data_IF_233403195553
#
_entry.id   IF_233403195553
#
_cell.length_a   1.000
_cell.length_b   1.000
_cell.length_c   1.000
_cell.angle_alpha   90.00
_cell.angle_beta   90.00
_cell.angle_gamma   90.00
#
_symmetry.space_group_name_H-M   'P 1'
#
loop_
_entity.id
_entity.type
_entity.pdbx_description
1 polymer ?
#
# COMPACT_ATOMS: atom_id res chain seq x y z
N UNK A 1 -31.20 23.11 24.34
CA UNK A 1 -31.65 21.83 24.62
C UNK A 1 -30.91 20.93 23.97
N UNK A 2 -30.04 20.71 23.56
CA UNK A 2 -29.25 19.64 22.64
C UNK A 2 -28.20 18.51 23.40
N UNK A 3 -28.23 18.86 24.75
CA UNK A 3 -27.03 18.15 25.13
C UNK A 3 -27.61 16.63 26.58
N UNK A 4 -29.12 16.95 26.34
CA UNK A 4 -30.17 16.14 27.54
C UNK A 4 -30.52 14.63 27.14
N UNK A 5 -30.10 14.60 25.34
CA UNK A 5 -30.52 13.57 24.95
C UNK A 5 -29.47 12.17 24.73
N UNK A 6 -28.33 12.87 25.21
CA UNK A 6 -27.08 11.53 25.19
C UNK A 6 -26.70 10.52 25.95
N UNK A 7 -27.29 10.91 27.40
CA UNK A 7 -27.04 9.95 28.17
C UNK A 7 -28.20 8.98 29.07
N UNK A 8 -29.41 9.40 28.49
CA UNK A 8 -30.10 8.02 28.77
C UNK A 8 -30.21 7.02 27.96
N UNK A 9 -29.38 6.55 27.07
CA UNK A 9 -29.45 5.57 26.33
C UNK A 9 -28.65 4.68 27.11
N UNK A 10 -27.40 5.04 27.69
CA UNK A 10 -26.92 4.21 27.97
C UNK A 10 -27.36 3.07 29.32
N UNK A 11 -28.53 3.13 30.14
CA UNK A 11 -29.12 2.19 30.94
C UNK A 11 -30.10 1.50 30.17
N UNK A 12 -30.19 1.87 28.67
CA UNK A 12 -31.01 0.55 27.77
C UNK A 12 -30.02 -0.47 26.84
N UNK A 13 -28.98 -0.24 27.47
CA UNK A 13 -27.95 -1.09 26.50
C UNK A 13 -28.50 -2.71 26.76
N UNK A 14 -28.60 -2.77 25.37
CA UNK A 14 -28.21 -5.04 25.85
C UNK A 14 -26.68 -5.24 25.90
N UNK A 15 -27.20 -6.96 26.37
CA UNK A 15 -25.72 -7.28 26.72
C UNK A 15 -24.89 -7.41 25.70
N UNK A 16 -25.38 -7.15 24.03
CA UNK A 16 -24.26 -7.55 23.03
C UNK A 16 -23.55 -6.06 23.10
N UNK A 17 -24.32 -4.72 23.33
CA UNK A 17 -23.63 -3.65 23.28
C UNK A 17 -22.69 -3.09 24.65
N UNK A 18 -22.55 -3.89 25.68
CA UNK A 18 -22.04 -4.04 26.90
C UNK A 18 -20.85 -4.80 26.44
N UNK A 19 -21.05 -6.06 25.79
CA UNK A 19 -19.63 -6.46 25.07
C UNK A 19 -19.43 -5.44 24.39
N UNK A 20 -19.86 -5.19 22.88
CA UNK A 20 -18.70 -4.52 22.24
C UNK A 20 -18.31 -3.40 22.58
N UNK A 21 -18.73 -2.37 24.15
CA UNK A 21 -17.68 -1.52 24.89
C UNK A 21 -16.38 -1.98 25.53
N UNK A 22 -16.74 -3.04 26.16
CA UNK A 22 -15.75 -3.82 26.82
C UNK A 22 -14.88 -4.45 26.02
N UNK A 23 -15.32 -5.07 24.33
CA UNK A 23 -14.30 -5.04 23.32
C UNK A 23 -13.51 -3.51 22.70
N UNK A 24 -13.98 -2.76 22.92
CA UNK A 24 -13.60 -1.72 22.42
C UNK A 24 -12.02 -0.52 23.58
N UNK A 25 -12.84 -1.19 24.74
CA UNK A 25 -11.59 -0.55 26.10
C UNK A 25 -10.44 -1.54 25.73
N UNK A 26 -10.49 -3.31 26.10
CA UNK A 26 -9.54 -3.55 25.89
C UNK A 26 -8.59 -3.39 24.45
N UNK A 27 -8.97 -3.20 22.94
CA UNK A 27 -8.52 -2.74 21.97
C UNK A 27 -7.43 -1.34 21.89
N UNK A 28 -8.46 -0.53 22.43
CA UNK A 28 -7.82 0.95 22.86
C UNK A 28 -7.09 0.86 23.42
N UNK A 29 -6.94 0.01 24.55
CA UNK A 29 -5.54 -0.23 25.69
C UNK A 29 -4.44 -0.90 24.88
N UNK A 30 -5.14 -2.00 24.56
CA UNK A 30 -3.55 -2.64 23.68
C UNK A 30 -3.07 -1.68 22.65
N UNK A 31 -4.05 -1.11 21.29
CA UNK A 31 -2.91 -0.12 20.59
C UNK A 31 -2.85 0.96 21.08
N UNK A 32 -3.05 1.26 22.23
CA UNK A 32 -1.93 2.44 22.94
C UNK A 32 -0.71 1.88 23.45
N UNK A 33 -1.01 1.05 23.89
CA UNK A 33 0.15 0.06 24.69
C UNK A 33 1.21 -0.12 23.72
N UNK A 34 0.68 -0.82 22.12
CA UNK A 34 1.40 -0.91 20.43
C UNK A 34 2.04 0.14 20.43
N UNK A 35 1.20 1.14 20.51
CA UNK A 35 2.07 2.72 19.95
C UNK A 35 2.92 3.20 21.07
N UNK A 36 3.15 2.63 22.38
CA UNK A 36 4.04 3.35 22.93
C UNK A 36 5.21 2.20 22.95
N UNK A 37 5.37 0.98 22.82
CA UNK A 37 6.28 0.19 23.33
C UNK A 37 7.13 -0.52 22.16
N UNK A 38 6.36 -0.04 21.01
CA UNK A 38 6.27 -1.08 19.60
C UNK A 38 6.61 0.16 18.40
N UNK A 39 7.85 0.42 17.73
CA UNK A 39 8.09 0.92 16.85
C UNK A 39 6.96 1.00 15.61
N UNK A 40 6.42 1.85 15.20
CA UNK A 40 5.18 1.77 14.16
C UNK A 40 5.26 0.75 12.71
N UNK A 41 6.83 0.76 12.38
CA UNK A 41 6.75 0.41 11.74
C UNK A 41 7.16 -1.58 11.52
N UNK A 42 7.14 -1.60 12.83
CA UNK A 42 6.61 -3.13 13.32
C UNK A 42 4.66 -3.68 13.28
N UNK A 43 4.55 -2.58 13.50
CA UNK A 43 3.25 -2.49 13.79
C UNK A 43 2.27 -2.23 12.20
N UNK A 44 2.75 -1.78 11.64
CA UNK A 44 2.28 -1.61 9.99
C UNK A 44 1.97 -2.68 9.32
N UNK A 45 2.98 -4.07 9.09
CA UNK A 45 2.64 -4.89 8.36
C UNK A 45 1.31 -5.68 9.05
N UNK A 46 0.94 -6.26 10.06
CA UNK A 46 -0.06 -6.11 10.84
C UNK A 46 -1.40 -5.77 10.51
N UNK A 47 -1.20 -4.53 10.36
CA UNK A 47 -2.57 -3.64 9.89
C UNK A 47 -3.33 -4.20 8.45
N UNK A 48 -2.41 -4.74 7.95
CA UNK A 48 -2.77 -5.34 6.65
C UNK A 48 -2.09 -5.03 5.15
N UNK A 49 -2.18 -5.19 4.19
CA UNK A 49 -1.57 -5.11 2.87
C UNK A 49 -1.36 -3.70 2.94
N UNK A 50 -0.43 -3.26 2.45
CA UNK A 50 -0.04 -1.33 2.50
C UNK A 50 -0.48 -1.42 1.36
N UNK A 51 -1.15 -0.19 0.77
CA UNK A 51 -1.99 0.30 -0.24
C UNK A 51 -3.10 -0.17 -0.94
N UNK A 52 -3.41 -1.40 -0.07
CA UNK A 52 -4.87 -1.92 -0.62
C UNK A 52 -5.80 -1.73 0.40
N UNK A 53 -6.89 -1.24 -0.87
CA UNK A 53 -8.38 -1.03 -0.59
C UNK A 53 -9.29 -2.11 -0.06
N UNK A 54 -9.93 -2.16 0.83
CA UNK A 54 -11.35 -3.30 0.91
C UNK A 54 -12.86 -2.48 0.31
N UNK A 55 -13.40 -3.74 -0.98
CA UNK A 55 -14.32 -3.18 -1.29
C UNK A 55 -15.30 -1.89 -0.57
N UNK A 56 -15.60 -1.04 -1.61
CA UNK A 56 -16.55 0.11 -1.20
C UNK A 56 -18.20 -0.99 -0.85
N UNK A 57 -18.41 -1.68 -1.00
CA UNK A 57 -20.21 -2.39 -1.16
C UNK A 57 -19.89 -3.15 0.21
N UNK A 58 -20.69 -3.28 1.02
CA UNK A 58 -21.08 -4.24 2.27
C UNK A 58 -22.50 -4.54 1.98
N UNK A 59 -22.77 -5.77 2.57
CA UNK A 59 -24.12 -6.19 2.90
C UNK A 59 -24.79 -5.24 3.59
N UNK A 60 -26.09 -4.73 3.87
CA UNK A 60 -26.73 -4.30 4.98
C UNK A 60 -26.17 -4.42 6.25
N UNK A 61 -26.53 -5.69 6.74
CA UNK A 61 -26.20 -6.33 7.85
C UNK A 61 -24.71 -6.53 8.62
N UNK A 62 -23.91 -5.86 7.46
CA UNK A 62 -22.30 -5.84 7.93
C UNK A 62 -22.06 -4.22 7.86
N UNK A 63 -22.81 -3.57 7.57
CA UNK A 63 -22.67 -1.77 7.78
C UNK A 63 -23.24 -1.41 9.01
N UNK A 64 -24.40 -2.32 9.72
CA UNK A 64 -25.31 -1.94 11.12
C UNK A 64 -23.76 -2.32 11.69
N UNK A 65 -23.33 -3.30 11.70
CA UNK A 65 -22.26 -4.22 12.91
C UNK A 65 -21.08 -3.20 13.07
N UNK A 66 -20.95 -2.99 11.39
CA UNK A 66 -19.61 -1.91 11.39
C UNK A 66 -19.84 -0.53 12.07
N UNK A 67 -20.86 0.05 11.84
CA UNK A 67 -21.53 1.60 12.41
C UNK A 67 -21.53 1.51 14.53
N UNK A 68 -21.92 -0.19 14.67
CA UNK A 68 -22.20 -0.17 15.86
C UNK A 68 -20.41 -0.38 16.42
N UNK A 69 -19.47 -1.08 15.94
CA UNK A 69 -17.91 -1.11 16.06
C UNK A 69 -17.21 0.44 16.65
N UNK A 70 -17.59 1.18 15.53
CA UNK A 70 -17.41 2.80 15.54
C UNK A 70 -18.12 3.36 16.67
N UNK A 71 -19.09 3.00 16.67
CA UNK A 71 -19.72 3.92 17.81
C UNK A 71 -18.96 3.66 19.13
N UNK A 72 -19.17 1.98 19.35
CA UNK A 72 -18.45 1.62 20.37
C UNK A 72 -16.51 2.32 21.12
N UNK A 73 -16.01 2.19 19.68
CA UNK A 73 -14.70 3.16 19.87
C UNK A 73 -14.93 4.02 20.47
N UNK A 74 -15.70 5.14 19.67
CA UNK A 74 -15.56 6.42 19.84
C UNK A 74 -16.45 6.63 21.07
N UNK A 75 -17.25 6.39 21.61
CA UNK A 75 -17.67 6.11 22.93
C UNK A 75 -17.02 5.66 23.91
N UNK A 76 -15.99 4.78 23.98
CA UNK A 76 -14.84 4.42 25.21
C UNK A 76 -13.91 5.64 24.82
N UNK A 77 -13.28 6.16 23.99
CA UNK A 77 -12.46 7.08 23.55
C UNK A 77 -12.41 7.94 24.43
N UNK A 78 -13.55 8.88 24.27
CA UNK A 78 -13.87 9.91 25.19
C UNK A 78 -13.89 9.37 26.87
N UNK A 79 -13.97 8.71 26.82
CA UNK A 79 -13.53 7.77 28.44
C UNK A 79 -12.77 7.17 29.16
N UNK A 80 -11.44 6.88 28.10
CA UNK A 80 -10.51 6.97 28.74
C UNK A 80 -9.63 7.87 29.31
N UNK A 81 -8.53 7.68 30.54
CA UNK A 81 -7.90 8.39 31.17
C UNK A 81 -7.03 8.91 30.38
N UNK A 82 -7.15 8.52 28.84
CA UNK A 82 -5.47 9.21 28.06
C UNK A 82 -6.19 9.89 26.73
N UNK A 83 -5.57 10.39 26.40
CA UNK A 83 -5.62 10.95 24.62
C UNK A 83 -6.00 9.75 23.88
N UNK A 84 -7.27 8.98 23.56
CA UNK A 84 -7.19 8.09 22.21
C UNK A 84 -6.97 8.71 21.18
N UNK A 85 -5.96 9.10 20.60
CA UNK A 85 -5.10 9.69 19.47
C UNK A 85 -6.34 8.97 18.41
N UNK A 86 -6.34 9.50 17.16
CA UNK A 86 -7.06 8.86 16.03
C UNK A 86 -6.48 7.75 15.66
N UNK A 87 -5.28 7.21 15.14
CA UNK A 87 -4.63 6.21 14.96
C UNK A 87 -5.14 4.97 15.87
N UNK A 88 -4.98 4.82 17.13
CA UNK A 88 -5.47 4.24 18.29
C UNK A 88 -7.12 3.56 17.67
N UNK A 89 -7.42 4.88 18.14
CA UNK A 89 -9.40 4.63 17.30
C UNK A 89 -9.41 3.64 16.48
N UNK A 90 -8.41 3.99 14.85
CA UNK A 90 -8.58 3.61 13.36
C UNK A 90 -8.33 1.73 14.02
N UNK A 91 -6.99 1.87 14.70
CA UNK A 91 -6.34 0.36 15.05
C UNK A 91 -7.19 -0.53 15.70
N UNK A 92 -8.01 -0.27 16.71
CA UNK A 92 -8.77 -1.16 17.55
C UNK A 92 -10.24 -1.00 16.68
N UNK A 93 -10.98 -0.35 16.11
CA UNK A 93 -12.03 -0.62 15.57
C UNK A 93 -11.52 -1.57 14.68
N UNK A 94 -10.73 -1.54 13.78
CA UNK A 94 -10.18 -2.71 12.62
C UNK A 94 -9.96 -3.64 13.16
N UNK A 95 -8.97 -3.91 14.27
CA UNK A 95 -8.99 -5.41 15.01
C UNK A 95 -10.51 -6.03 15.06
N UNK A 96 -11.22 -4.99 16.21
CA UNK A 96 -12.74 -5.59 15.75
C UNK A 96 -13.55 -5.90 14.72
N UNK A 97 -13.52 -5.14 13.70
CA UNK A 97 -13.67 -5.65 12.55
C UNK A 97 -13.52 -7.11 11.95
N UNK A 98 -12.27 -7.15 12.09
CA UNK A 98 -11.42 -8.23 11.69
C UNK A 98 -11.95 -9.76 12.31
N UNK A 99 -11.61 -9.35 13.21
CA UNK A 99 -12.28 -10.56 14.28
C UNK A 99 -14.17 -11.23 13.69
N UNK A 100 -14.38 -9.98 13.03
CA UNK A 100 -16.10 -10.38 12.30
C UNK A 100 -15.97 -10.58 10.88
N UNK A 101 -14.89 -10.73 10.31
CA UNK A 101 -14.64 -11.25 9.10
C UNK A 101 -15.54 -9.70 8.06
N UNK A 102 -15.17 -8.37 8.90
CA UNK A 102 -15.64 -7.73 8.09
C UNK A 102 -14.43 -6.42 7.08
N UNK A 103 -14.81 -6.87 5.72
CA UNK A 103 -13.51 -6.16 5.15
C UNK A 103 -13.49 -4.05 5.49
N UNK A 104 -12.34 -4.45 6.03
CA UNK A 104 -12.05 -2.50 6.56
C UNK A 104 -11.07 -2.04 5.99
N UNK A 105 -10.81 -1.09 5.86
CA UNK A 105 -9.64 -0.05 5.13
C UNK A 105 -9.01 0.67 6.34
N UNK A 106 -7.96 1.06 6.60
CA UNK A 106 -7.20 2.02 7.45
C UNK A 106 -6.47 2.94 6.41
N UNK A 107 -6.43 3.85 6.68
CA UNK A 107 -5.73 5.33 6.00
C UNK A 107 -5.23 6.22 6.82
N UNK A 108 -3.63 6.11 6.66
CA UNK A 108 -3.03 7.55 6.82
C UNK A 108 -2.74 8.61 6.32
N UNK A 109 -3.16 10.11 6.46
CA UNK A 109 -2.87 10.97 5.92
C UNK A 109 -2.12 11.91 6.55
N UNK A 110 -1.58 12.91 5.14
CA UNK A 110 -0.88 14.34 6.03
C UNK A 110 -1.61 15.49 5.14
N UNK A 111 -1.91 15.98 6.46
CA UNK A 111 -2.40 17.76 5.72
C UNK A 111 -1.19 19.22 6.15
N UNK A 112 -1.24 20.32 5.15
CA UNK A 112 -0.80 21.15 6.28
C UNK A 112 -1.43 22.00 7.05
N UNK A 113 -1.44 22.43 8.13
CA UNK A 113 -2.27 23.42 8.85
C UNK A 113 -1.61 25.00 7.95
N UNK A 114 -3.01 25.82 8.50
CA UNK A 114 -2.73 26.90 8.17
C UNK A 114 -1.56 27.54 8.66
N UNK A 115 -1.06 27.06 9.64
CA UNK A 115 0.49 27.21 10.20
C UNK A 115 1.87 26.60 9.13
N UNK A 116 1.02 26.08 8.14
CA UNK A 116 2.42 25.46 7.72
C UNK A 116 3.26 24.05 8.57
N UNK A 117 2.67 23.80 9.46
CA UNK A 117 2.55 22.83 10.05
C UNK A 117 2.10 21.61 9.57
N UNK A 118 3.10 20.20 9.88
CA UNK A 118 2.26 18.61 9.06
C UNK A 118 1.73 18.57 10.02
N UNK A 119 0.29 18.20 9.90
CA UNK A 119 -0.36 17.09 10.49
C UNK A 119 -0.74 15.77 10.01
N UNK A 120 -0.42 15.16 11.11
CA UNK A 120 -1.03 13.33 10.67
C UNK A 120 -2.32 13.23 11.10
N UNK A 121 -3.16 12.25 10.61
CA UNK A 121 -4.23 11.97 11.02
C UNK A 121 -4.62 10.79 10.22
N UNK A 122 -5.20 9.95 11.13
CA UNK A 122 -5.62 8.43 10.84
C UNK A 122 -7.23 7.78 10.79
N UNK A 123 -7.69 7.52 9.49
CA UNK A 123 -9.21 7.46 9.80
C UNK A 123 -9.43 5.54 9.21
N UNK A 124 -10.29 4.90 9.50
CA UNK A 124 -11.14 3.55 9.30
C UNK A 124 -12.21 3.75 8.61
N UNK A 125 -12.19 2.82 7.14
CA UNK A 125 -13.15 3.21 6.43
C UNK A 125 -13.94 1.31 6.40
N UNK A 126 -14.92 1.57 6.22
CA UNK A 126 -15.62 0.12 5.84
C UNK A 126 -17.10 -0.17 5.22
N UNK A 127 -17.08 -0.57 4.06
CA UNK A 127 -17.94 -0.56 3.13
C UNK A 127 -17.73 1.30 2.43
N UNK A 128 -18.81 1.43 1.97
CA UNK A 128 -19.02 3.33 2.06
C UNK A 128 -18.68 4.15 3.54
N UNK A 129 -18.76 3.81 4.52
CA UNK A 129 -18.81 4.70 5.85
C UNK A 129 -17.39 4.69 6.34
N UNK A 130 -17.01 5.74 6.72
CA UNK A 130 -15.93 6.46 7.83
C UNK A 130 -16.27 5.59 8.95
N UNK A 131 -15.70 5.20 9.94
CA UNK A 131 -16.04 4.83 11.15
C UNK A 131 -15.41 5.48 12.37
N UNK A 132 -14.33 5.95 12.57
CA UNK A 132 -13.18 6.52 13.10
C UNK A 132 -12.86 8.24 12.33
N UNK A 133 -12.46 8.69 12.68
CA UNK A 133 -11.81 9.99 12.44
C UNK A 133 -12.18 11.03 10.77
N UNK A 134 -13.60 10.57 10.92
CA UNK A 134 -14.42 11.21 10.15
C UNK A 134 -14.09 12.86 10.09
N UNK A 135 -13.76 13.66 11.16
CA UNK A 135 -13.66 15.35 11.12
C UNK A 135 -12.92 15.28 9.94
N UNK A 136 -12.71 15.78 8.87
CA UNK A 136 -12.18 16.74 8.29
C UNK A 136 -11.01 15.36 7.50
N UNK A 137 -11.43 14.14 7.39
CA UNK A 137 -10.63 13.15 6.59
C UNK A 137 -10.11 13.55 5.38
N UNK A 138 -11.36 14.31 4.58
CA UNK A 138 -11.48 15.00 3.23
C UNK A 138 -9.99 16.07 2.56
N UNK A 139 -9.42 16.56 4.17
CA UNK A 139 -8.39 17.79 4.11
C UNK A 139 -6.91 17.43 3.97
N UNK A 140 -7.04 15.72 4.32
CA UNK A 140 -5.75 15.30 4.32
C UNK A 140 -5.77 14.15 3.39
N UNK A 141 -3.94 14.54 2.76
CA UNK A 141 -4.13 13.39 1.57
C UNK A 141 -3.18 12.35 1.96
N UNK A 142 -3.90 11.18 1.74
CA UNK A 142 -3.52 9.76 1.69
C UNK A 142 -2.41 9.76 1.48
N UNK A 143 -1.31 9.11 2.54
CA UNK A 143 0.05 8.63 2.26
C UNK A 143 0.08 7.07 2.20
N UNK A 144 -1.10 6.51 2.77
CA UNK A 144 -1.14 5.18 3.44
C UNK A 144 -2.12 4.78 3.30
N UNK A 145 -2.52 3.17 2.82
CA UNK A 145 -4.01 2.57 2.92
C UNK A 145 -3.57 1.18 3.78
N UNK A 146 -4.08 0.77 4.53
CA UNK A 146 -3.80 -1.10 4.83
C UNK A 146 -5.31 -1.29 4.84
N UNK A 147 -5.98 -2.80 4.28
CA UNK A 147 -6.49 -3.48 3.96
C UNK A 147 -6.20 -5.18 4.34
N UNK A 148 -7.31 -5.69 4.48
CA UNK A 148 -6.59 -7.54 4.74
C UNK A 148 -6.71 -7.64 2.96
N UNK A 149 -6.26 -8.71 2.78
CA UNK A 149 -6.29 -9.68 1.64
C UNK A 149 -8.01 -10.19 1.70
N UNK A 150 -9.12 -9.74 0.79
CA UNK A 150 -10.29 -10.19 0.46
C UNK A 150 -9.96 -10.46 -0.71
N UNK A 151 -9.92 -11.88 -1.22
CA UNK A 151 -9.71 -12.63 -2.43
C UNK A 151 -10.35 -11.47 -3.68
N UNK A 152 -9.43 -10.61 -4.62
CA UNK A 152 -10.03 -9.91 -5.76
C UNK A 152 -11.57 -9.71 -5.82
N UNK A 153 -12.16 -8.85 -5.28
CA UNK A 153 -13.24 -8.52 -6.59
C UNK A 153 -12.90 -8.23 -8.34
N UNK A 154 -12.36 -9.40 -9.03
CA UNK A 154 -12.31 -9.07 -10.29
C UNK A 154 -13.40 -7.78 -11.27
N UNK A 155 -13.00 -7.29 -11.46
CA UNK A 155 -14.20 -6.96 -12.71
C UNK A 155 -14.99 -7.68 -13.16
N UNK A 156 -16.00 -7.91 -13.04
CA UNK A 156 -17.18 -9.36 -13.96
C UNK A 156 -16.64 -8.64 -15.43
N UNK A 157 -15.75 -8.76 -15.97
CA UNK A 157 -15.08 -8.73 -17.71
C UNK A 157 -16.82 -9.03 -17.95
N UNK A 158 -17.63 -8.10 -18.29
CA UNK A 158 -18.70 -7.72 -18.62
C UNK A 158 -18.29 -7.26 -20.43
N UNK A 159 -17.41 -8.53 -21.24
CA UNK A 159 -16.93 -8.04 -22.16
C UNK A 159 -15.48 -9.07 -22.22
N UNK A 160 -15.48 -10.08 -21.48
CA UNK A 160 -14.67 -11.35 -21.78
C UNK A 160 -15.70 -12.26 -22.82
N UNK A 161 -14.80 -11.60 -23.98
CA UNK A 161 -14.54 -13.07 -25.07
C UNK A 161 -13.56 -14.07 -24.27
N UNK A 162 -14.25 -15.13 -24.08
CA UNK A 162 -13.39 -15.94 -23.40
C UNK A 162 -12.02 -15.98 -23.52
N UNK A 163 -10.87 -15.40 -23.12
CA UNK A 163 -9.46 -15.87 -23.16
C UNK A 163 -9.39 -16.80 -22.38
N UNK A 164 -8.88 -18.00 -23.07
CA UNK A 164 -8.12 -18.74 -21.90
C UNK A 164 -6.80 -18.08 -22.01
N UNK A 165 -6.18 -17.92 -20.46
CA UNK A 165 -5.18 -17.53 -20.29
C UNK A 165 -4.28 -18.70 -21.03
N UNK A 166 -3.29 -18.46 -21.46
CA UNK A 166 -2.10 -19.06 -22.21
C UNK A 166 -1.53 -19.75 -20.93
N UNK A 167 -0.77 -20.78 -20.83
CA UNK A 167 -0.33 -21.56 -20.02
C UNK A 167 0.81 -20.66 -19.83
N UNK A 168 1.82 -20.29 -20.38
CA UNK A 168 2.71 -19.75 -20.62
C UNK A 168 2.64 -17.80 -19.28
N UNK A 169 1.36 -17.40 -19.74
CA UNK A 169 0.84 -16.21 -18.48
C UNK A 169 0.45 -16.75 -17.33
N UNK A 170 0.12 -17.87 -17.40
CA UNK A 170 -0.26 -18.62 -15.45
C UNK A 170 0.92 -19.15 -15.40
N UNK A 171 1.68 -19.21 -15.70
CA UNK A 171 3.27 -19.68 -15.37
C UNK A 171 4.08 -18.78 -14.65
N UNK A 172 3.97 -17.61 -15.93
CA UNK A 172 5.08 -16.35 -15.01
C UNK A 172 3.80 -15.51 -14.05
N UNK A 173 2.42 -15.59 -14.15
CA UNK A 173 1.55 -15.22 -12.90
C UNK A 173 2.30 -15.73 -11.54
N UNK A 174 2.18 -16.91 -11.78
CA UNK A 174 2.75 -17.69 -10.46
C UNK A 174 3.95 -17.62 -10.24
N UNK A 175 5.32 -17.05 -11.05
CA UNK A 175 6.55 -17.10 -11.18
C UNK A 175 6.75 -15.72 -10.24
N UNK A 176 5.87 -14.95 -10.19
CA UNK A 176 5.68 -13.13 -10.34
C UNK A 176 4.86 -12.79 -8.91
N UNK A 177 4.71 -13.91 -8.20
CA UNK A 177 3.88 -13.93 -6.98
C UNK A 177 4.14 -13.66 -5.81
N UNK A 178 3.83 -12.07 -5.29
CA UNK A 178 5.18 -12.00 -4.23
C UNK A 178 4.67 -12.88 -2.88
N UNK A 179 3.65 -13.55 -3.06
CA UNK A 179 3.69 -14.81 -1.92
C UNK A 179 3.97 -16.24 -2.64
N UNK A 180 5.32 -16.65 -2.62
CA UNK A 180 5.47 -18.15 -3.16
C UNK A 180 4.89 -18.97 -2.82
N UNK A 181 4.21 -19.43 -3.56
CA UNK A 181 3.68 -20.94 -3.40
C UNK A 181 4.64 -22.01 -3.57
N UNK A 182 4.78 -23.25 -2.97
CA UNK A 182 5.48 -24.11 -2.77
C UNK A 182 5.61 -24.63 -4.56
N UNK A 183 3.98 -25.21 -4.63
CA UNK A 183 4.24 -25.96 -6.01
C UNK A 183 4.74 -24.98 -7.42
N UNK A 184 5.20 -23.66 -6.97
CA UNK A 184 5.64 -22.79 -8.11
C UNK A 184 6.99 -23.13 -8.48
N UNK A 185 7.23 -23.62 -7.72
CA UNK A 185 9.34 -23.44 -7.65
C UNK A 185 9.34 -25.38 -8.34
N UNK A 186 8.39 -26.20 -8.14
CA UNK A 186 8.50 -27.86 -8.97
C UNK A 186 8.05 -27.59 -9.83
N UNK A 187 6.57 -27.01 -10.44
CA UNK A 187 6.12 -26.20 -11.88
C UNK A 187 7.46 -26.04 -12.65
N UNK A 188 7.82 -24.66 -12.09
CA UNK A 188 9.14 -24.03 -12.99
C UNK A 188 10.25 -25.25 -13.15
N UNK A 189 10.72 -26.22 -12.01
CA UNK A 189 11.98 -27.27 -12.21
C UNK A 189 11.69 -27.96 -13.41
N UNK A 190 10.16 -28.16 -13.66
CA UNK A 190 9.83 -29.38 -14.67
C UNK A 190 9.60 -28.94 -16.21
N UNK A 191 9.98 -27.26 -16.38
CA UNK A 191 9.90 -26.73 -17.18
C UNK A 191 10.72 -27.08 -18.28
N UNK A 192 10.68 -27.44 -19.62
CA UNK A 192 11.64 -28.03 -21.06
C UNK A 192 12.09 -26.78 -21.32
N UNK A 193 13.40 -26.72 -22.47
CA UNK A 193 14.29 -25.53 -22.90
C UNK A 193 13.21 -24.84 -23.57
N UNK A 194 12.09 -25.47 -23.96
CA UNK A 194 11.02 -24.38 -25.47
C UNK A 194 9.83 -23.96 -24.18
N UNK A 195 9.49 -24.19 -23.40
CA UNK A 195 8.50 -23.66 -22.15
C UNK A 195 9.42 -22.45 -21.66
N UNK A 196 10.76 -22.63 -21.43
CA UNK A 196 11.60 -21.80 -21.00
C UNK A 196 12.13 -20.29 -22.09
N UNK A 197 11.88 -20.91 -22.73
CA UNK A 197 11.93 -19.59 -24.27
C UNK A 197 11.13 -18.97 -24.35
N UNK A 198 9.55 -19.48 -24.20
CA UNK A 198 8.54 -19.04 -24.24
C UNK A 198 8.16 -17.96 -22.90
N UNK A 199 8.27 -18.58 -22.06
CA UNK A 199 8.55 -17.67 -20.40
C UNK A 199 9.27 -16.50 -20.37
N UNK A 200 10.72 -16.66 -20.95
CA UNK A 200 11.30 -15.75 -20.40
C UNK A 200 10.75 -14.62 -21.83
N UNK A 201 10.72 -14.66 -22.88
CA UNK A 201 10.02 -14.36 -24.08
C UNK A 201 8.70 -13.00 -23.74
N UNK A 202 8.33 -14.56 -22.94
CA UNK A 202 6.94 -13.35 -22.46
C UNK A 202 7.28 -12.49 -21.67
N UNK A 203 8.05 -12.55 -20.71
CA UNK A 203 8.02 -11.78 -19.52
C UNK A 203 9.03 -10.34 -19.87
N UNK A 204 9.55 -10.68 -21.17
CA UNK A 204 10.53 -9.40 -22.10
C UNK A 204 9.05 -8.53 -22.45
N UNK A 205 8.17 -9.19 -22.84
CA UNK A 205 7.06 -8.32 -23.68
C UNK A 205 6.46 -7.56 -22.73
N UNK A 206 6.40 -8.12 -21.52
CA UNK A 206 5.90 -7.61 -20.40
C UNK A 206 6.63 -6.68 -19.43
N UNK A 207 8.12 -6.62 -19.95
CA UNK A 207 8.78 -5.89 -18.97
C UNK A 207 9.09 -6.16 -17.52
N UNK A 208 8.83 -7.37 -17.54
CA UNK A 208 8.84 -7.87 -15.95
C UNK A 208 10.26 -8.65 -15.84
N UNK A 209 11.35 -9.43 -17.32
CA UNK A 209 11.77 -10.12 -16.81
C UNK A 209 13.22 -10.01 -15.79
N UNK A 210 13.26 -9.17 -15.41
CA UNK A 210 14.57 -8.60 -14.30
C UNK A 210 13.85 -8.98 -12.98
N UNK A 211 12.37 -8.90 -12.69
CA UNK A 211 11.47 -9.13 -11.76
C UNK A 211 11.72 -11.01 -11.51
N UNK A 212 11.64 -11.32 -12.37
CA UNK A 212 11.49 -12.65 -13.00
C UNK A 212 12.71 -13.46 -12.54
N UNK A 213 14.03 -13.03 -12.45
CA UNK A 213 15.34 -13.20 -12.19
C UNK A 213 15.27 -13.47 -11.30
N UNK A 214 14.79 -11.91 -10.21
CA UNK A 214 14.95 -12.09 -8.83
C UNK A 214 13.89 -12.87 -8.30
N UNK A 215 12.71 -13.04 -8.21
CA UNK A 215 11.82 -14.25 -7.95
C UNK A 215 12.87 -16.12 -8.34
N UNK A 216 13.24 -15.96 -9.63
CA UNK A 216 13.53 -17.47 -9.86
C UNK A 216 14.80 -17.51 -8.72
N UNK A 217 15.78 -16.38 -8.16
CA UNK A 217 16.62 -16.82 -7.33
C UNK A 217 16.15 -16.88 -6.05
N UNK A 218 15.12 -16.03 -5.67
CA UNK A 218 14.28 -16.31 -4.33
C UNK A 218 13.88 -17.46 -3.69
N UNK A 219 13.30 -18.43 -5.17
CA UNK A 219 12.61 -19.83 -5.41
C UNK A 219 13.57 -20.70 -5.31
N UNK A 220 14.94 -20.40 -5.84
CA UNK A 220 15.98 -21.26 -5.53
C UNK A 220 16.11 -22.44 -6.85
N UNK A 221 15.57 -22.09 -7.77
CA UNK A 221 15.18 -22.49 -9.05
C UNK A 221 15.99 -22.37 -10.72
N UNK A 222 17.26 -21.32 -9.77
CA UNK A 222 17.94 -21.11 -11.62
C UNK A 222 19.14 -22.21 -11.85
N UNK A 223 18.85 -22.98 -11.30
CA UNK A 223 19.33 -24.43 -11.96
C UNK A 223 19.20 -25.33 -13.13
N UNK A 224 17.32 -24.88 -13.11
CA UNK A 224 16.25 -25.26 -13.83
C UNK A 224 16.57 -23.99 -15.35
N UNK A 225 17.27 -23.16 -15.18
CA UNK A 225 17.00 -22.66 -16.60
C UNK A 225 18.04 -22.79 -17.23
N UNK A 226 17.46 -22.82 -18.90
CA UNK A 226 18.76 -23.17 -19.64
C UNK A 226 19.97 -21.95 -19.70
N UNK A 227 20.83 -22.17 -19.52
CA UNK A 227 22.17 -21.44 -19.14
C UNK A 227 21.85 -19.94 -20.00
N UNK A 228 21.56 -19.88 -21.35
CA UNK A 228 21.75 -18.88 -22.19
C UNK A 228 20.53 -17.98 -22.22
N UNK A 229 19.53 -18.30 -21.31
CA UNK A 229 18.42 -17.53 -20.64
C UNK A 229 18.78 -17.14 -19.80
N UNK A 230 19.00 -17.63 -18.91
CA UNK A 230 19.75 -17.26 -17.63
C UNK A 230 21.12 -15.64 -17.80
N UNK A 231 21.75 -16.18 -18.79
CA UNK A 231 22.62 -15.39 -18.73
C UNK A 231 21.79 -13.94 -19.50
N UNK A 232 21.07 -14.04 -20.38
CA UNK A 232 20.37 -13.12 -20.92
C UNK A 232 19.75 -12.34 -19.84
N UNK A 233 19.07 -13.40 -19.02
CA UNK A 233 18.01 -12.29 -18.24
C UNK A 233 19.37 -11.59 -17.10
N UNK A 234 20.41 -12.37 -16.78
CA UNK A 234 21.49 -11.18 -15.91
C UNK A 234 22.04 -9.82 -16.19
N UNK A 235 22.38 -10.14 -17.89
CA UNK A 235 23.09 -8.95 -18.70
C UNK A 235 21.93 -7.96 -18.74
N UNK A 236 20.42 -8.28 -18.74
CA UNK A 236 19.38 -7.16 -18.59
C UNK A 236 19.18 -7.13 -17.53
N UNK A 237 19.44 -7.47 -16.15
CA UNK A 237 19.17 -7.14 -14.99
C UNK A 237 20.63 -6.16 -14.72
N UNK A 238 21.55 -6.66 -14.91
CA UNK A 238 22.88 -5.55 -14.94
C UNK A 238 22.94 -4.08 -15.98
N UNK A 239 22.35 -4.55 -16.57
CA UNK A 239 22.21 -2.93 -17.44
C UNK A 239 20.84 -1.67 -16.98
N UNK A 240 19.59 -2.51 -16.62
CA UNK A 240 18.97 -1.94 -15.85
C UNK A 240 19.71 -1.59 -14.79
N UNK A 241 20.25 -2.50 -13.88
CA UNK A 241 20.68 -1.99 -12.60
C UNK A 241 21.67 -0.49 -12.83
N UNK A 242 22.93 -0.41 -14.29
CA UNK A 242 23.20 0.68 -14.09
C UNK A 242 22.57 1.61 -14.84
N UNK A 243 21.50 1.44 -15.03
CA UNK A 243 20.81 2.68 -15.81
C UNK A 243 20.14 3.19 -14.79
N UNK A 244 19.56 2.54 -13.58
CA UNK A 244 18.94 3.27 -12.68
C UNK A 244 20.02 3.74 -11.79
N UNK A 245 20.99 3.63 -11.60
CA UNK A 245 22.28 4.07 -10.50
C UNK A 245 22.09 5.31 -11.28
N UNK A 246 22.72 5.68 -12.98
CA UNK A 246 22.33 7.00 -13.42
C UNK A 246 21.51 7.93 -13.08
N UNK A 247 20.17 7.10 -13.02
CA UNK A 247 18.82 7.93 -13.07
C UNK A 247 19.07 8.60 -11.77
N UNK A 248 19.43 7.65 -10.62
CA UNK A 248 19.39 8.23 -9.30
C UNK A 248 20.64 9.09 -8.84
N UNK A 249 21.27 8.85 -9.86
CA UNK A 249 22.49 10.07 -9.47
C UNK A 249 21.85 11.95 -9.92
N UNK A 250 21.17 11.52 -11.19
CA UNK A 250 20.84 12.83 -11.87
C UNK A 250 19.66 13.21 -10.42
N UNK A 251 19.05 12.56 -10.01
CA UNK A 251 18.01 12.95 -9.14
C UNK A 251 18.41 13.44 -8.20
N UNK A 252 19.53 13.10 -7.59
CA UNK A 252 20.17 13.37 -6.18
C UNK A 252 21.10 14.84 -6.37
N UNK A 253 21.38 15.40 -8.10
CA UNK A 253 21.37 16.71 -8.04
C UNK A 253 20.30 17.98 -8.73
N UNK A 254 19.57 17.01 -9.01
CA UNK A 254 18.23 18.00 -9.13
C UNK A 254 17.70 17.88 -7.68
N UNK A 255 17.66 16.86 -6.83
CA UNK A 255 17.17 17.16 -5.11
C UNK A 255 18.16 17.90 -4.43
N UNK A 256 19.26 17.93 -4.28
CA UNK A 256 20.45 18.90 -4.27
C UNK A 256 19.73 20.54 -4.33
N UNK A 257 19.98 20.79 -5.60
CA UNK A 257 19.34 22.29 -6.27
C UNK A 257 17.83 22.64 -5.66
N UNK A 258 17.60 22.12 -6.21
CA UNK A 258 15.82 21.75 -5.32
C UNK A 258 15.86 22.36 -4.09
N UNK A 259 16.57 21.92 -3.04
CA UNK A 259 16.65 22.55 -1.99
C UNK A 259 17.55 23.28 -1.78
N UNK A 260 18.39 23.83 -2.67
CA UNK A 260 18.94 25.24 -2.19
C UNK A 260 18.13 26.22 -2.66
N UNK A 261 17.59 25.69 -3.80
CA UNK A 261 16.44 26.78 -4.04
C UNK A 261 15.18 27.02 -3.02
N UNK A 262 14.92 26.40 -2.21
CA UNK A 262 13.93 25.90 -1.30
C UNK A 262 12.72 25.54 -2.21
N UNK A 263 13.01 25.02 -2.85
CA UNK A 263 11.71 23.92 -4.09
C UNK A 263 11.24 22.87 -3.41
N UNK A 264 10.02 22.85 -2.84
CA UNK A 264 9.93 21.51 -2.49
C UNK A 264 9.39 20.19 -2.97
N UNK A 265 9.89 19.58 -3.37
CA UNK A 265 10.52 18.20 -4.31
C UNK A 265 9.70 17.00 -3.52
N UNK A 266 8.14 16.13 -4.56
CA UNK A 266 8.10 15.12 -4.57
C UNK A 266 8.42 14.31 -5.48
N UNK A 267 9.34 12.89 -5.05
CA UNK A 267 9.55 12.11 -6.00
C UNK A 267 8.31 11.10 -6.10
N UNK A 268 7.97 10.75 -7.27
CA UNK A 268 6.48 9.75 -7.67
C UNK A 268 7.23 8.68 -8.35
N UNK A 269 6.33 7.61 -8.26
CA UNK A 269 6.33 6.31 -8.89
C UNK A 269 7.73 5.21 -9.29
N UNK A 270 8.78 5.25 -10.51
CA UNK A 270 9.25 4.37 -10.57
C UNK A 270 10.32 4.49 -9.82
N UNK A 271 11.81 5.48 -9.84
CA UNK A 271 12.51 5.30 -8.42
C UNK A 271 12.09 5.46 -7.03
N UNK A 272 10.93 5.24 -6.72
CA UNK A 272 10.87 5.74 -5.36
C UNK A 272 10.01 4.29 -5.20
N UNK A 273 9.19 3.52 -5.88
CA UNK A 273 9.27 2.30 -5.73
C UNK A 273 9.89 1.20 -6.03
N UNK A 274 11.31 1.18 -6.57
CA UNK A 274 12.69 0.54 -6.60
C UNK A 274 13.23 0.47 -5.64
N UNK A 275 13.01 1.16 -4.69
CA UNK A 275 13.97 1.57 -3.33
C UNK A 275 12.87 0.78 -2.60
N UNK A 276 11.46 1.14 -2.31
CA UNK A 276 10.60 1.21 -1.44
C UNK A 276 9.76 -0.80 -1.41
N UNK A 277 10.30 -0.49 -2.73
CA UNK A 277 9.13 -2.15 -3.10
C UNK A 277 9.68 -3.93 -3.27
N UNK A 278 11.18 -3.50 -4.22
CA UNK A 278 11.62 -4.13 -4.73
C UNK A 278 13.29 -4.51 -3.97
N UNK A 279 13.37 -5.74 -3.43
CA UNK A 279 14.72 -6.20 -2.69
C UNK A 279 15.97 -5.01 -3.60
N UNK A 280 15.77 -4.91 -5.00
CA UNK A 280 17.17 -4.54 -5.34
C UNK A 280 16.37 -3.44 -6.76
N UNK A 281 17.19 -2.42 -6.56
CA UNK A 281 16.56 -1.65 -7.46
C UNK A 281 17.05 -2.14 -9.22
N UNK A 282 17.34 -2.75 -9.50
CA UNK A 282 17.77 -3.45 -10.98
C UNK A 282 16.31 -4.33 -10.83
N UNK A 283 15.41 -4.66 -10.41
CA UNK A 283 14.49 -5.83 -10.36
C UNK A 283 13.16 -4.55 -11.39
N UNK A 284 13.62 -3.34 -11.21
CA UNK A 284 12.13 -2.59 -11.72
C UNK A 284 12.96 -1.94 -12.66
N UNK A 285 12.56 -1.81 -14.05
CA UNK A 285 12.97 -0.73 -15.11
C UNK A 285 12.12 0.45 -15.23
N UNK A 286 13.37 1.83 -14.98
CA UNK A 286 12.55 3.16 -14.62
C UNK A 286 12.89 3.69 -16.15
N UNK A 287 11.87 4.11 -17.28
CA UNK A 287 11.70 4.53 -18.03
C UNK A 287 12.09 6.27 -17.94
N UNK A 288 11.43 6.91 -17.08
CA UNK A 288 11.30 8.65 -16.90
C UNK A 288 11.68 8.68 -15.42
N UNK A 289 11.65 10.44 -14.96
CA UNK A 289 11.35 10.93 -13.82
C UNK A 289 10.07 11.42 -13.96
N UNK A 290 9.51 10.88 -12.52
CA UNK A 290 8.30 11.91 -12.40
C UNK A 290 8.52 12.69 -11.02
N UNK A 291 8.17 13.90 -11.61
CA UNK A 291 8.60 14.70 -10.56
C UNK A 291 7.31 15.72 -10.29
N UNK A 292 7.31 16.12 -9.20
CA UNK A 292 6.11 16.63 -8.36
C UNK A 292 6.36 18.04 -7.53
N UNK A 293 6.14 19.25 -8.23
CA UNK A 293 6.38 20.33 -7.21
C UNK A 293 5.24 21.78 -7.43
N UNK A 294 5.26 22.85 -6.41
CA UNK A 294 3.91 23.32 -5.98
C UNK A 294 3.73 24.44 -7.76
N UNK A 295 3.00 24.25 -8.19
CA UNK A 295 2.42 25.21 -9.19
C UNK A 295 3.11 26.15 -9.53
N UNK A 296 3.33 27.44 -8.72
CA UNK A 296 4.04 28.16 -8.44
C UNK A 296 5.57 28.40 -8.83
N UNK A 297 5.87 27.01 -8.41
CA UNK A 297 7.47 26.87 -8.44
C UNK A 297 7.87 26.04 -10.22
N UNK A 298 6.79 26.00 -10.60
CA UNK A 298 7.21 25.49 -12.27
C UNK A 298 7.83 25.65 -12.99
N UNK A 299 8.07 27.09 -13.29
CA UNK A 299 8.86 27.89 -14.16
C UNK A 299 9.78 27.84 -13.55
N UNK A 300 10.09 27.83 -12.02
CA UNK A 300 11.49 27.92 -11.74
C UNK A 300 12.21 26.30 -11.80
N UNK A 301 11.79 25.45 -11.34
CA UNK A 301 11.82 23.89 -11.69
C UNK A 301 12.60 24.17 -13.10
N UNK A 302 11.76 24.30 -14.16
CA UNK A 302 12.30 24.45 -15.20
C UNK A 302 13.07 25.09 -15.79
N UNK A 303 13.37 26.52 -15.17
CA UNK A 303 14.72 27.28 -15.84
C UNK A 303 16.18 26.41 -14.55
N UNK A 304 15.89 25.73 -13.53
CA UNK A 304 16.59 25.06 -12.68
C UNK A 304 17.14 24.14 -13.46
N UNK A 305 16.82 22.88 -13.98
CA UNK A 305 16.69 21.74 -14.87
C UNK A 305 17.33 22.01 -16.25
N UNK A 306 16.86 23.23 -16.60
CA UNK A 306 17.96 23.35 -17.72
C UNK A 306 19.10 24.07 -17.36
N UNK A 307 19.53 24.39 -16.26
CA UNK A 307 20.82 24.49 -16.10
C UNK A 307 21.75 23.38 -15.08
N UNK A 308 20.75 22.09 -15.38
CA UNK A 308 21.28 20.68 -15.24
C UNK A 308 21.31 19.86 -16.20
N UNK A 309 20.85 20.36 -17.91
CA UNK A 309 21.08 20.25 -18.83
C UNK A 309 20.02 19.47 -19.76
N UNK A 310 18.83 19.76 -18.69
CA UNK A 310 17.36 18.89 -19.75
C UNK A 310 17.18 19.73 -20.29
N UNK A 311 16.45 19.35 -21.28
CA UNK A 311 16.23 19.80 -22.72
C UNK A 311 14.44 19.66 -22.21
N UNK A 312 14.01 20.49 -23.36
CA UNK A 312 11.89 20.50 -23.06
C UNK A 312 12.49 19.68 -24.77
N UNK A 313 11.60 18.47 -24.37
CA UNK A 313 11.85 17.30 -26.00
C UNK A 313 9.88 17.93 -26.54
#
# INVERSE_FOLDING_TARGET
>A
MWLTRRLSKIRQLSWTERGLLLEAAVWLALSRLALLLVPFQRIAPRLGTLHHESASTALPTAEQTAEKVGWAVQAIARRTPWESACLAQAMSAKAMLRRRHLPSTLYLGLAKDASQSLQAHAWLRCGAMILTGEAGHERFTVISSFAEETPHYVPELTGADSLEASEVQLTLLAALNPVPQAATADQLSQLNDAEWAALVQYAQQQHVVTLLLGQLQMLQVETAVPPHLFTQMQQKYQQVTLKNLAIYRELRLIADKMQAANIPLILLKGPYLATAVYDHIGQRTIGDLDLLVPVDSVQKTIALLHTLGWQKT
#
